data_IF_253959917013
#
_entry.id   IF_253959917013
#
_cell.length_a   1.000
_cell.length_b   1.000
_cell.length_c   1.000
_cell.angle_alpha   90.00
_cell.angle_beta   90.00
_cell.angle_gamma   90.00
#
_symmetry.space_group_name_H-M   'P 1'
#
loop_
_entity.id
_entity.type
_entity.pdbx_description
1 polymer ?
#
# COMPACT_ATOMS: atom_id res chain seq x y z
N UNK A 1 12.35 -15.18 14.41
CA UNK A 1 12.16 -13.78 14.44
C UNK A 1 12.44 -13.14 13.63
N UNK A 2 13.73 -13.28 13.07
CA UNK A 2 14.24 -12.17 11.72
C UNK A 2 13.87 -13.09 10.51
N UNK A 3 13.80 -14.43 10.59
CA UNK A 3 13.48 -14.78 9.28
C UNK A 3 12.16 -14.89 9.13
N UNK A 4 11.18 -15.00 10.03
CA UNK A 4 9.50 -14.88 10.08
C UNK A 4 8.93 -13.70 9.49
N UNK A 5 10.15 -12.45 9.73
CA UNK A 5 9.83 -11.62 9.40
C UNK A 5 9.78 -10.92 7.95
N UNK A 6 11.11 -11.49 7.55
CA UNK A 6 11.39 -11.30 6.12
C UNK A 6 10.40 -12.63 5.02
N UNK A 7 10.24 -13.53 6.07
CA UNK A 7 8.95 -14.41 5.15
C UNK A 7 7.47 -13.69 5.26
N UNK A 8 7.01 -12.88 5.88
CA UNK A 8 6.22 -12.12 5.75
C UNK A 8 6.11 -10.83 5.01
N UNK A 9 7.39 -10.28 5.03
CA UNK A 9 7.29 -9.32 4.03
C UNK A 9 7.44 -9.87 2.62
N UNK A 10 7.60 -10.89 2.34
CA UNK A 10 7.51 -11.67 0.79
C UNK A 10 6.20 -12.27 0.81
N UNK A 11 6.00 -12.92 1.42
CA UNK A 11 4.35 -13.53 1.60
C UNK A 11 3.32 -12.20 1.45
N UNK A 12 3.32 -10.64 2.41
CA UNK A 12 2.72 -9.85 1.72
C UNK A 12 2.57 -9.20 0.26
N UNK A 13 4.14 -8.95 -0.14
CA UNK A 13 4.38 -9.03 -1.42
C UNK A 13 3.59 -9.63 -2.81
N UNK A 14 3.60 -11.04 -2.05
CA UNK A 14 3.19 -12.16 -3.05
C UNK A 14 1.44 -11.94 -3.34
N UNK A 15 1.52 -11.57 -1.72
CA UNK A 15 -0.33 -11.62 -1.69
C UNK A 15 -1.30 -10.69 -1.83
N UNK A 16 -0.20 -9.46 -2.48
CA UNK A 16 -0.78 -8.27 -3.02
C UNK A 16 -0.54 -8.45 -4.61
N UNK A 17 -0.21 -9.65 -5.46
CA UNK A 17 0.46 -9.40 -6.33
C UNK A 17 0.91 -9.00 -7.17
N UNK A 18 1.97 -8.60 -6.44
CA UNK A 18 3.55 -7.80 -6.75
C UNK A 18 4.19 -9.09 -7.04
N UNK A 19 3.94 -9.80 -7.95
CA UNK A 19 5.03 -11.00 -7.85
C UNK A 19 6.15 -10.50 -8.77
N UNK A 20 6.32 -9.54 -9.38
CA UNK A 20 7.82 -9.26 -9.91
C UNK A 20 8.65 -8.49 -9.14
N UNK A 21 8.05 -8.06 -7.95
CA UNK A 21 9.03 -7.24 -6.56
C UNK A 21 9.76 -8.23 -5.70
N UNK A 22 10.44 -7.82 -5.31
CA UNK A 22 11.23 -8.85 -4.18
C UNK A 22 11.94 -7.73 -3.18
N UNK A 23 12.50 -8.98 -2.15
CA UNK A 23 13.31 -7.98 -1.27
C UNK A 23 15.16 -8.29 -1.16
N UNK A 24 15.07 -7.43 -1.70
CA UNK A 24 16.83 -7.46 -2.24
C UNK A 24 17.68 -7.29 -1.23
N UNK A 25 17.41 -6.98 -0.03
CA UNK A 25 18.16 -6.71 1.36
C UNK A 25 17.72 -6.17 2.21
N UNK A 26 18.44 -5.83 3.31
CA UNK A 26 18.55 -4.93 4.41
C UNK A 26 19.09 -4.87 5.30
N UNK A 27 19.13 -4.34 7.03
CA UNK A 27 20.08 -4.47 7.91
C UNK A 27 18.80 -4.15 9.22
N UNK A 28 19.12 -4.76 10.09
CA UNK A 28 18.90 -5.37 11.38
C UNK A 28 19.28 -4.29 12.76
N UNK A 29 18.84 -3.29 13.46
CA UNK A 29 19.26 -2.77 14.72
C UNK A 29 18.57 -2.87 15.62
N UNK A 30 18.85 -2.26 16.82
CA UNK A 30 18.30 -2.71 18.50
C UNK A 30 17.57 -0.95 18.27
N UNK A 31 16.62 -1.53 19.01
CA UNK A 31 15.50 -0.05 19.31
C UNK A 31 14.61 -0.44 20.66
N UNK A 32 14.55 0.68 21.74
CA UNK A 32 13.51 0.50 22.62
C UNK A 32 12.17 0.34 22.14
N UNK A 33 11.81 0.65 20.43
CA UNK A 33 10.73 0.20 19.51
C UNK A 33 11.28 -0.14 18.72
N UNK A 34 10.09 -1.25 18.02
CA UNK A 34 10.29 -2.06 16.47
C UNK A 34 9.82 -0.70 15.54
N UNK A 35 10.87 -0.29 14.39
CA UNK A 35 10.84 0.57 13.74
C UNK A 35 11.16 -0.29 12.34
N UNK A 36 10.06 0.28 11.13
CA UNK A 36 10.15 -0.67 9.72
C UNK A 36 10.32 0.41 8.84
N UNK A 37 11.53 0.32 8.11
CA UNK A 37 11.95 1.38 7.05
C UNK A 37 11.93 0.67 5.75
N UNK A 38 11.35 0.86 4.46
CA UNK A 38 11.22 0.41 3.24
C UNK A 38 11.88 1.05 2.59
N UNK A 39 12.70 0.92 1.27
CA UNK A 39 13.01 1.55 0.10
C UNK A 39 12.61 0.62 -0.86
N UNK A 40 12.08 1.37 -1.85
CA UNK A 40 11.23 0.33 -3.19
C UNK A 40 11.51 1.29 -4.48
N UNK A 41 12.43 0.28 -5.39
CA UNK A 41 13.00 0.65 -6.66
C UNK A 41 11.49 0.12 -7.40
N UNK A 42 11.75 0.67 -8.42
CA UNK A 42 10.87 0.21 -9.97
C UNK A 42 11.31 0.97 -10.92
N UNK A 43 10.79 0.46 -11.84
CA UNK A 43 10.98 1.01 -13.70
C UNK A 43 9.48 1.05 -14.25
N UNK A 44 9.61 2.02 -15.19
CA UNK A 44 8.42 2.59 -16.07
C UNK A 44 8.86 1.39 -17.72
N UNK A 45 9.79 0.87 -17.46
CA UNK A 45 10.04 -0.08 -18.66
C UNK A 45 10.19 0.66 -20.24
N UNK A 46 10.67 2.40 -19.87
CA UNK A 46 9.95 2.69 -21.05
C UNK A 46 9.26 3.77 -21.08
N UNK A 47 8.16 3.75 -20.20
CA UNK A 47 6.97 4.19 -20.43
C UNK A 47 7.29 6.07 -19.58
N UNK A 48 6.33 6.78 -19.92
CA UNK A 48 6.88 8.04 -19.43
C UNK A 48 5.82 7.99 -18.23
N UNK A 49 6.94 8.48 -16.89
CA UNK A 49 5.86 8.81 -15.82
C UNK A 49 4.94 9.72 -15.61
N UNK A 50 3.30 8.94 -14.78
CA UNK A 50 2.33 9.88 -14.68
C UNK A 50 2.86 11.16 -13.69
N UNK A 51 2.96 12.30 -13.78
CA UNK A 51 2.92 13.29 -12.85
C UNK A 51 1.75 13.93 -12.02
N UNK A 52 1.96 14.84 -11.07
CA UNK A 52 1.20 15.17 -10.21
C UNK A 52 0.94 16.76 -10.34
N UNK A 53 1.78 17.25 -11.42
CA UNK A 53 2.09 18.64 -12.08
C UNK A 53 0.79 18.46 -13.89
N UNK A 54 0.61 17.46 -14.04
CA UNK A 54 -0.23 17.28 -15.25
C UNK A 54 -1.50 17.05 -15.54
N UNK A 55 -2.10 17.78 -14.22
CA UNK A 55 -3.61 17.71 -14.29
C UNK A 55 -4.07 19.35 -15.39
N UNK A 56 -5.44 19.00 -15.81
CA UNK A 56 -5.50 20.21 -16.76
C UNK A 56 -7.26 20.60 -16.82
N UNK A 57 -7.65 21.80 -16.76
CA UNK A 57 -9.46 22.06 -16.68
C UNK A 57 -9.84 21.07 -17.94
N UNK A 58 -10.76 20.14 -17.54
CA UNK A 58 -11.56 19.38 -17.98
C UNK A 58 -11.42 17.73 -18.06
N UNK A 59 -9.96 17.55 -17.35
CA UNK A 59 -9.51 16.25 -16.94
C UNK A 59 -10.53 15.50 -15.74
N UNK A 60 -11.10 14.28 -15.75
CA UNK A 60 -11.51 13.69 -14.90
C UNK A 60 -10.41 13.77 -13.65
N UNK A 61 -11.31 13.67 -12.75
CA UNK A 61 -10.99 13.53 -11.41
C UNK A 61 -11.37 11.90 -10.87
N UNK A 62 -10.80 11.06 -10.67
CA UNK A 62 -10.94 9.59 -10.53
C UNK A 62 -10.28 8.94 -8.82
N UNK A 63 -11.40 8.03 -8.69
CA UNK A 63 -10.68 7.15 -7.01
C UNK A 63 -9.80 5.76 -7.66
N UNK A 64 -9.37 5.40 -7.47
CA UNK A 64 -9.43 3.79 -7.81
C UNK A 64 -9.68 3.16 -5.96
N UNK A 65 -10.53 2.44 -5.97
CA UNK A 65 -10.97 1.49 -4.38
C UNK A 65 -11.85 2.91 -3.56
N UNK A 66 -11.41 2.88 -2.31
CA UNK A 66 -12.11 3.66 -1.56
C UNK A 66 -11.23 4.61 -0.42
N UNK A 67 -12.55 5.32 -0.18
CA UNK A 67 -11.86 6.36 1.02
C UNK A 67 -12.51 6.27 2.43
N UNK A 68 -11.79 6.43 3.39
CA UNK A 68 -11.84 6.31 4.96
C UNK A 68 -12.48 5.50 5.51
N UNK A 69 -11.98 4.12 4.58
CA UNK A 69 -12.19 2.58 5.36
C UNK A 69 -10.68 2.51 6.39
N UNK A 70 -9.75 3.07 5.87
CA UNK A 70 -8.41 2.71 6.86
C UNK A 70 -8.81 3.83 8.32
N UNK A 71 -8.93 4.54 8.07
CA UNK A 71 -9.35 5.89 9.10
C UNK A 71 -10.61 4.81 10.25
N UNK A 72 -11.89 4.18 9.63
CA UNK A 72 -12.70 3.79 10.31
C UNK A 72 -11.92 2.43 10.82
N UNK A 73 -11.12 1.70 10.11
CA UNK A 73 -10.54 0.34 11.03
C UNK A 73 -9.48 1.21 11.83
N UNK A 74 -9.01 1.95 11.79
CA UNK A 74 -7.88 2.70 12.95
C UNK A 74 -8.50 3.21 14.05
N UNK A 75 -9.94 3.53 14.08
CA UNK A 75 -10.65 4.06 15.35
C UNK A 75 -11.18 2.78 15.69
N UNK A 76 -11.57 1.53 15.24
CA UNK A 76 -11.85 0.20 15.95
C UNK A 76 -10.82 0.03 16.77
N UNK A 77 -9.82 -0.12 15.87
CA UNK A 77 -8.35 -0.67 16.86
C UNK A 77 -7.98 0.57 17.94
N UNK A 78 -8.17 1.26 17.82
CA UNK A 78 -8.02 2.67 19.24
C UNK A 78 -9.29 2.56 20.49
N UNK A 79 -10.20 1.85 19.07
CA UNK A 79 -11.24 1.70 20.67
C UNK A 79 -10.82 0.61 21.86
N UNK A 80 -12.20 0.84 22.75
CA UNK A 80 -11.98 -0.26 23.96
C UNK A 80 -12.76 -1.51 23.48
N UNK A 81 -13.21 -1.56 22.35
CA UNK A 81 -14.13 -2.78 21.86
C UNK A 81 -13.15 -3.94 21.29
N UNK A 82 -13.46 -5.23 22.14
CA UNK A 82 -12.33 -6.33 21.90
C UNK A 82 -12.11 -7.09 20.10
N UNK A 83 -11.27 -7.06 19.92
CA UNK A 83 -11.30 -7.90 18.30
C UNK A 83 -12.14 -8.73 17.68
N UNK A 84 -12.28 -9.23 19.36
CA UNK A 84 -13.21 -10.48 18.97
C UNK A 84 -14.33 -10.46 19.16
N UNK A 85 -15.48 -9.24 19.07
CA UNK A 85 -16.36 -9.10 19.09
C UNK A 85 -16.64 -7.75 18.05
N UNK A 86 -15.94 -8.14 17.05
CA UNK A 86 -16.35 -7.38 16.45
C UNK A 86 -16.70 -8.08 14.91
N UNK A 87 -18.05 -7.65 14.62
CA UNK A 87 -18.50 -8.40 13.24
C UNK A 87 -17.78 -8.27 11.66
N UNK A 88 -18.01 -9.02 11.06
CA UNK A 88 -17.70 -8.90 9.67
C UNK A 88 -17.34 -7.50 8.87
N UNK A 89 -18.73 -6.80 8.79
CA UNK A 89 -18.39 -5.74 8.67
C UNK A 89 -16.97 -5.10 9.85
N UNK A 90 -17.31 -4.77 10.57
CA UNK A 90 -15.94 -3.98 11.79
C UNK A 90 -15.00 -4.58 11.02
N UNK A 91 -14.50 -5.79 11.07
CA UNK A 91 -12.91 -6.28 10.58
C UNK A 91 -12.56 -6.32 9.21
N UNK A 92 -13.75 -6.25 8.47
CA UNK A 92 -13.10 -5.78 7.19
C UNK A 92 -12.81 -4.30 7.12
N UNK A 93 -13.08 -3.29 7.72
CA UNK A 93 -12.61 -2.18 8.35
C UNK A 93 -10.73 -2.03 8.76
N UNK A 94 -10.76 -2.68 9.90
CA UNK A 94 -9.64 -3.27 10.92
C UNK A 94 -8.90 -3.27 9.66
N UNK A 95 -9.36 -4.66 8.90
CA UNK A 95 -8.00 -5.14 7.91
C UNK A 95 -7.72 -3.83 6.64
N UNK A 96 -8.67 -3.25 6.25
CA UNK A 96 -8.29 -2.01 5.57
C UNK A 96 -6.68 -1.07 6.20
N UNK A 97 -7.10 -1.30 7.33
CA UNK A 97 -6.22 -0.82 8.17
C UNK A 97 -4.72 -1.44 8.11
N UNK A 98 -5.25 -2.65 8.86
CA UNK A 98 -4.02 -3.67 9.12
C UNK A 98 -3.31 -4.52 7.65
N UNK A 99 -4.26 -4.22 6.42
CA UNK A 99 -3.88 -5.35 5.65
C UNK A 99 -4.25 -4.38 4.38
N UNK A 100 -3.85 -3.09 4.07
CA UNK A 100 -4.13 -2.39 2.80
C UNK A 100 -3.98 -3.13 1.57
N UNK A 101 -5.20 -3.43 0.84
CA UNK A 101 -5.00 -3.69 -0.82
C UNK A 101 -4.80 -2.65 -1.86
N UNK A 102 -3.75 -2.29 -2.16
CA UNK A 102 -3.54 -1.04 -3.03
C UNK A 102 -4.03 -1.56 -4.32
N UNK A 103 -4.39 -1.25 -5.31
CA UNK A 103 -5.01 -1.03 -6.60
C UNK A 103 -3.46 -1.26 -7.54
N UNK A 104 -2.96 -2.07 -7.42
CA UNK A 104 -1.30 -1.88 -7.96
C UNK A 104 -1.77 -1.56 -9.48
N UNK A 105 -2.50 -2.38 -10.19
CA UNK A 105 -2.88 -2.54 -11.63
C UNK A 105 -3.91 -1.19 -12.18
N UNK A 106 -3.80 -0.16 -11.19
CA UNK A 106 -4.62 0.92 -11.90
C UNK A 106 -3.38 1.87 -11.86
N UNK A 107 -2.27 1.83 -11.46
CA UNK A 107 -1.46 2.78 -11.95
C UNK A 107 -0.81 2.57 -13.32
N UNK A 108 -1.14 1.56 -14.04
CA UNK A 108 -0.49 1.05 -15.30
C UNK A 108 -1.69 1.51 -16.59
N UNK A 109 -3.09 1.93 -16.30
CA UNK A 109 -4.00 1.96 -17.23
C UNK A 109 -4.25 4.17 -16.71
N UNK A 110 -3.44 4.66 -15.84
CA UNK A 110 -3.54 6.06 -16.06
C UNK A 110 -2.51 6.70 -17.25
N UNK A 111 -3.85 7.51 -17.64
CA UNK A 111 -3.13 8.29 -18.95
C UNK A 111 -1.52 9.01 -19.08
N UNK A 112 -0.88 9.24 -19.50
CA UNK A 112 0.55 9.34 -19.73
C UNK A 112 0.66 10.51 -20.16
N UNK A 113 1.31 11.54 -19.94
CA UNK A 113 1.40 12.41 -21.04
C UNK A 113 3.07 12.51 -21.11
N UNK A 114 3.43 12.69 -22.59
CA UNK A 114 4.92 13.38 -23.29
C UNK A 114 5.79 14.04 -21.87
N UNK A 115 6.77 14.06 -22.22
CA UNK A 115 7.47 14.91 -21.31
C UNK A 115 7.48 16.28 -22.46
N UNK A 116 7.04 17.14 -22.41
CA UNK A 116 7.15 18.21 -23.59
C UNK A 116 8.54 18.61 -23.19
N UNK A 117 9.43 19.04 -24.32
CA UNK A 117 10.88 19.47 -24.01
C UNK A 117 10.68 20.68 -23.35
#
# INVERSE_FOLDING_TARGET
>A
MVVDFADGLTAGIVGLGAADCSVAGGDLGRGREIAVTVAVVGTMHGLPAVLRSGARPGDILALAGTVGRAAAGLALLESTIPVGKLDAAERALMDSQCRPQPPLAAGRRLPRQERRP
#
